data_IF_961404373951
#
_entry.id   IF_961404373951
#
_cell.length_a   1.000
_cell.length_b   1.000
_cell.length_c   1.000
_cell.angle_alpha   90.00
_cell.angle_beta   90.00
_cell.angle_gamma   90.00
#
_symmetry.space_group_name_H-M   'P 1'
#
loop_
_entity.id
_entity.type
_entity.pdbx_description
1 polymer ?
#
# COMPACT_ATOMS: atom_id res chain seq x y z
N UNK A 1 -17.88 0.46 23.80
CA UNK A 1 -18.21 1.45 23.59
C UNK A 1 -18.20 1.68 22.74
N UNK A 2 -19.59 2.20 21.38
CA UNK A 2 -19.78 2.80 19.95
C UNK A 2 -18.86 3.84 19.96
N UNK A 3 -17.81 4.31 19.63
CA UNK A 3 -17.36 5.15 19.65
C UNK A 3 -17.97 6.45 18.68
N UNK A 4 -18.52 7.41 19.48
CA UNK A 4 -19.00 8.86 18.65
C UNK A 4 -18.65 8.99 17.40
N UNK A 5 -19.33 9.18 16.20
CA UNK A 5 -18.70 9.64 15.07
C UNK A 5 -19.13 11.00 14.67
N UNK A 6 -18.47 11.69 13.81
CA UNK A 6 -18.33 13.35 13.59
C UNK A 6 -18.73 13.01 11.79
N UNK A 7 -19.55 13.28 11.29
CA UNK A 7 -19.64 13.43 9.40
C UNK A 7 -18.88 14.79 9.42
N UNK A 8 -18.59 14.06 8.02
CA UNK A 8 -17.34 15.38 6.98
C UNK A 8 -18.23 14.95 5.97
N UNK A 9 -17.71 15.95 5.27
CA UNK A 9 -17.71 16.20 4.13
C UNK A 9 -16.23 16.40 3.04
N UNK A 10 -16.31 15.21 2.13
CA UNK A 10 -14.74 14.97 1.54
C UNK A 10 -15.59 14.78 0.08
N UNK A 11 -14.69 15.99 -0.86
CA UNK A 11 -14.89 15.70 -1.96
C UNK A 11 -16.97 15.41 -2.88
N UNK A 12 -17.40 16.10 -1.98
CA UNK A 12 -18.52 16.11 -2.49
C UNK A 12 -19.12 14.90 -1.77
N UNK A 13 -18.75 13.85 -0.76
CA UNK A 13 -19.05 12.46 -0.51
C UNK A 13 -18.78 12.97 0.88
N UNK A 14 -20.46 12.53 1.51
CA UNK A 14 -20.61 12.46 3.30
C UNK A 14 -19.72 11.49 4.27
N UNK A 15 -19.08 11.54 4.71
CA UNK A 15 -18.06 10.42 5.19
C UNK A 15 -18.17 10.83 6.81
N UNK A 16 -18.29 9.71 7.50
CA UNK A 16 -18.63 9.40 9.16
C UNK A 16 -17.01 9.33 9.78
N UNK A 17 -16.46 9.58 10.58
CA UNK A 17 -14.92 9.49 10.70
C UNK A 17 -15.16 9.75 12.38
N UNK A 18 -14.27 8.76 13.12
CA UNK A 18 -14.43 8.85 14.90
C UNK A 18 -13.98 10.23 15.29
N UNK A 19 -14.98 10.49 16.33
CA UNK A 19 -14.87 11.87 16.96
C UNK A 19 -13.29 12.31 17.51
N UNK A 20 -13.02 12.67 17.43
CA UNK A 20 -11.57 13.17 18.02
C UNK A 20 -10.42 12.65 17.76
N UNK A 21 -10.95 11.68 16.63
CA UNK A 21 -9.60 11.12 15.96
C UNK A 21 -8.97 11.76 14.61
N UNK A 22 -7.67 11.34 14.36
CA UNK A 22 -6.80 12.56 13.64
C UNK A 22 -7.49 13.42 12.91
N UNK A 23 -8.06 12.61 11.75
CA UNK A 23 -9.18 13.27 10.66
C UNK A 23 -9.83 14.17 11.41
N UNK A 24 -10.39 13.65 12.47
CA UNK A 24 -11.57 14.67 13.10
C UNK A 24 -10.64 16.14 13.53
N UNK A 25 -9.96 16.16 14.57
CA UNK A 25 -8.70 16.84 15.20
C UNK A 25 -8.18 17.67 14.45
N UNK A 26 -7.83 17.41 12.69
CA UNK A 26 -6.29 18.11 12.31
C UNK A 26 -6.48 17.96 10.66
N UNK A 27 -7.55 17.17 10.16
CA UNK A 27 -8.02 17.57 9.15
C UNK A 27 -6.97 18.08 8.01
N UNK A 28 -6.51 17.26 8.15
CA UNK A 28 -5.08 16.16 7.52
C UNK A 28 -3.70 17.18 7.47
N UNK A 29 -3.70 18.22 8.55
CA UNK A 29 -2.71 19.13 8.95
C UNK A 29 -2.36 19.30 10.44
N UNK A 30 -2.16 17.97 10.99
CA UNK A 30 -1.89 18.41 12.21
C UNK A 30 -0.38 18.63 12.65
N UNK A 31 -0.19 19.78 13.51
CA UNK A 31 0.98 20.10 14.29
C UNK A 31 1.52 18.69 14.65
N UNK A 32 2.70 18.20 14.07
CA UNK A 32 3.99 17.57 14.73
C UNK A 32 4.23 17.22 16.49
N UNK A 33 4.31 18.40 16.64
CA UNK A 33 4.41 18.19 17.80
C UNK A 33 3.18 17.91 19.16
N UNK A 34 2.30 17.88 18.68
CA UNK A 34 1.17 17.30 19.30
C UNK A 34 0.92 15.80 18.82
N UNK A 35 1.24 15.69 17.74
CA UNK A 35 1.14 14.28 17.73
C UNK A 35 2.42 13.73 18.23
N UNK A 36 3.73 14.02 19.01
CA UNK A 36 4.51 13.64 19.08
C UNK A 36 4.45 13.33 20.74
N UNK A 37 3.16 13.77 20.94
CA UNK A 37 2.52 13.78 22.13
C UNK A 37 1.47 11.91 22.46
N UNK A 38 1.18 11.30 21.45
CA UNK A 38 0.81 10.05 21.36
C UNK A 38 1.86 8.92 20.75
N UNK A 39 2.01 8.32 22.54
CA UNK A 39 2.92 7.26 22.11
C UNK A 39 2.55 6.39 21.22
N UNK A 40 1.51 5.73 20.67
CA UNK A 40 1.68 5.29 19.57
C UNK A 40 1.79 5.91 18.33
N UNK A 41 1.98 6.97 18.36
CA UNK A 41 2.67 7.88 16.97
C UNK A 41 4.28 7.62 16.90
N UNK A 42 5.05 7.55 18.16
CA UNK A 42 6.40 6.87 18.12
C UNK A 42 6.85 8.27 17.76
N UNK A 43 8.08 8.08 17.38
CA UNK A 43 8.98 9.40 16.63
C UNK A 43 8.56 9.97 15.71
N UNK A 44 8.57 11.16 15.54
CA UNK A 44 7.66 11.86 14.18
C UNK A 44 8.98 12.82 13.26
N UNK A 45 10.06 12.60 13.89
CA UNK A 45 11.75 13.52 12.48
C UNK A 45 11.43 13.23 11.76
N UNK A 46 11.02 12.06 10.91
CA UNK A 46 10.58 11.60 9.68
C UNK A 46 10.06 12.34 8.86
N UNK A 47 8.69 12.82 9.53
CA UNK A 47 7.87 13.93 9.15
C UNK A 47 8.05 15.10 8.68
N UNK A 48 9.15 15.69 9.96
CA UNK A 48 9.24 16.92 9.53
C UNK A 48 10.04 17.96 8.63
N UNK A 49 10.72 16.09 7.74
CA UNK A 49 11.27 16.38 6.31
C UNK A 49 10.38 16.77 5.19
N UNK A 50 9.00 16.93 5.34
CA UNK A 50 8.14 16.93 4.26
C UNK A 50 7.17 17.75 4.73
N UNK A 51 7.47 19.44 4.88
CA UNK A 51 6.18 20.09 5.18
C UNK A 51 5.25 19.97 4.59
N UNK A 52 3.79 20.33 4.90
CA UNK A 52 2.45 19.84 4.05
C UNK A 52 2.66 21.61 3.75
N UNK A 53 1.55 21.20 2.57
CA UNK A 53 1.26 22.52 2.08
C UNK A 53 -0.26 22.10 1.46
N UNK A 54 -0.95 23.15 1.60
CA UNK A 54 -2.86 23.21 0.90
C UNK A 54 -2.74 23.61 -0.15
N UNK A 55 -3.16 22.26 -1.09
CA UNK A 55 -3.05 22.08 -2.35
C UNK A 55 -4.29 21.40 -2.72
N UNK A 56 -5.23 22.13 -4.22
CA UNK A 56 -6.01 22.15 -4.85
C UNK A 56 -6.19 20.75 -5.36
N UNK A 57 -7.04 19.51 -5.21
CA UNK A 57 -6.81 18.55 -4.68
C UNK A 57 -8.41 18.19 -6.08
N UNK A 58 -8.29 17.21 -6.25
CA UNK A 58 -9.51 16.24 -7.32
C UNK A 58 -10.90 16.54 -5.98
N UNK A 59 -10.78 16.00 -5.11
CA UNK A 59 -11.79 16.35 -3.69
C UNK A 59 -12.13 17.94 -3.38
N UNK A 60 -11.19 18.77 -3.91
CA UNK A 60 -10.86 20.09 -3.02
C UNK A 60 -9.88 20.28 -2.46
N UNK A 61 -10.05 21.44 -1.58
CA UNK A 61 -8.69 21.60 -0.89
C UNK A 61 -8.47 20.40 -0.20
N UNK A 62 -7.17 20.54 -0.34
CA UNK A 62 -6.30 19.20 1.12
C UNK A 62 -5.02 19.32 1.28
N UNK A 63 -4.63 19.01 2.77
CA UNK A 63 -3.84 19.11 3.14
C UNK A 63 -2.69 17.43 2.11
N UNK A 64 -1.55 18.30 1.66
CA UNK A 64 -0.64 17.05 1.57
C UNK A 64 1.06 17.14 1.70
N UNK A 65 2.06 16.39 1.67
CA UNK A 65 1.36 14.60 1.82
C UNK A 65 0.64 14.09 3.01
N UNK A 66 0.24 12.91 2.72
CA UNK A 66 -0.46 11.93 3.87
C UNK A 66 0.35 11.49 4.64
N UNK A 67 0.37 11.37 6.20
CA UNK A 67 1.15 11.31 6.75
C UNK A 67 0.81 9.62 7.16
N UNK A 68 1.42 8.97 7.32
CA UNK A 68 1.50 7.43 7.89
C UNK A 68 2.60 6.90 8.90
N UNK A 69 2.24 7.57 10.60
CA UNK A 69 3.13 7.71 11.57
C UNK A 69 3.48 6.37 11.65
N UNK A 70 2.83 5.31 11.99
CA UNK A 70 3.06 3.85 12.18
C UNK A 70 2.31 3.12 10.87
N UNK A 71 2.61 2.23 10.61
CA UNK A 71 2.32 0.77 9.55
C UNK A 71 3.34 -0.18 9.64
N UNK A 72 2.53 -1.38 9.77
CA UNK A 72 2.94 -2.70 9.61
C UNK A 72 2.60 -3.34 8.17
N UNK A 73 3.11 -4.14 7.53
CA UNK A 73 2.77 -5.22 6.41
C UNK A 73 3.43 -6.44 6.45
N UNK A 74 2.43 -7.22 5.41
CA UNK A 74 3.08 -8.42 5.06
C UNK A 74 2.99 -8.45 3.55
N UNK A 75 4.00 -8.59 2.60
CA UNK A 75 4.33 -8.58 0.84
C UNK A 75 4.45 -10.31 1.13
N UNK A 76 3.45 -10.36 0.14
CA UNK A 76 4.09 -12.04 -0.66
C UNK A 76 4.51 -11.53 -2.25
N UNK A 77 5.77 -11.52 -2.49
CA UNK A 77 5.90 -11.51 -4.37
C UNK A 77 5.79 -13.28 -4.61
N UNK A 78 4.66 -13.26 -5.89
CA UNK A 78 4.14 -14.23 -6.55
C UNK A 78 5.07 -14.04 -7.89
N UNK A 79 5.02 -15.44 -8.82
CA UNK A 79 5.10 -15.32 -9.77
C UNK A 79 3.66 -15.57 -10.54
N UNK A 80 3.68 -14.80 -11.66
CA UNK A 80 2.63 -14.87 -12.70
C UNK A 80 3.44 -14.86 -14.44
N UNK A 81 2.56 -15.26 -15.17
CA UNK A 81 2.46 -15.31 -16.77
C UNK A 81 3.45 -13.81 -17.00
N UNK A 82 4.20 -13.72 -17.63
CA UNK A 82 4.40 -11.94 -17.93
C UNK A 82 2.72 -11.74 -19.00
N UNK A 83 2.49 -12.84 -19.83
CA UNK A 83 1.27 -12.64 -20.72
C UNK A 83 0.03 -11.63 -20.30
N UNK A 84 -0.13 -12.70 -18.73
CA UNK A 84 -1.35 -12.35 -18.20
C UNK A 84 -0.74 -11.08 -17.48
N UNK A 85 0.50 -10.85 -16.99
CA UNK A 85 0.68 -9.60 -16.85
C UNK A 85 0.36 -8.61 -17.49
N UNK A 86 0.98 -8.42 -18.47
CA UNK A 86 0.82 -7.51 -19.43
C UNK A 86 -1.04 -7.13 -20.08
N UNK A 87 -1.71 -8.78 -20.32
CA UNK A 87 -2.74 -8.20 -20.53
C UNK A 87 -3.45 -7.18 -19.45
N UNK A 88 -3.46 -7.62 -17.95
CA UNK A 88 -4.13 -6.70 -17.24
C UNK A 88 -3.82 -5.38 -16.68
N UNK A 89 -2.75 -4.95 -17.70
CA UNK A 89 -1.98 -3.86 -17.15
C UNK A 89 -2.61 -2.73 -18.39
N UNK A 90 -2.41 -1.72 -18.29
CA UNK A 90 -3.04 -0.37 -19.51
C UNK A 90 -1.41 -0.12 -20.42
N UNK A 91 -1.60 -0.16 -21.45
CA UNK A 91 -0.39 0.25 -22.54
C UNK A 91 0.00 1.99 -21.98
N UNK A 92 1.05 2.24 -21.99
CA UNK A 92 2.62 1.36 -22.26
C UNK A 92 2.73 1.35 -21.47
N UNK A 93 2.94 0.51 -20.13
CA UNK A 93 3.29 0.11 -18.89
C UNK A 93 3.94 -1.62 -19.81
N UNK A 94 4.77 -1.80 -18.99
CA UNK A 94 5.03 -3.07 -18.89
C UNK A 94 5.42 -3.66 -17.74
N UNK A 95 5.44 -5.37 -17.41
CA UNK A 95 5.72 -5.77 -16.15
C UNK A 95 7.22 -5.90 -16.37
N UNK A 96 7.77 -6.04 -15.30
CA UNK A 96 8.85 -6.28 -14.49
C UNK A 96 9.36 -7.55 -15.11
N UNK A 97 9.70 -8.55 -15.94
CA UNK A 97 9.81 -9.72 -16.29
C UNK A 97 11.20 -10.26 -15.64
N UNK A 98 11.28 -11.52 -14.33
CA UNK A 98 12.50 -12.16 -14.00
C UNK A 98 13.01 -13.31 -14.82
N UNK A 99 11.83 -13.84 -15.57
CA UNK A 99 12.40 -14.53 -16.74
C UNK A 99 11.51 -14.76 -17.73
N UNK A 100 11.77 -14.50 -19.39
CA UNK A 100 11.49 -14.32 -20.30
C UNK A 100 9.56 -14.75 -20.27
N UNK A 101 9.08 -15.78 -19.59
CA UNK A 101 7.99 -15.46 -19.36
C UNK A 101 7.05 -15.48 -18.34
N UNK A 102 7.97 -14.96 -17.12
CA UNK A 102 7.19 -14.46 -15.67
C UNK A 102 7.40 -13.18 -15.45
N UNK A 103 6.53 -12.47 -14.92
CA UNK A 103 6.61 -11.10 -14.05
C UNK A 103 6.36 -11.54 -12.52
N UNK A 104 6.54 -10.52 -11.95
CA UNK A 104 6.23 -10.09 -10.17
C UNK A 104 4.89 -9.29 -10.07
N UNK A 105 3.86 -10.31 -9.23
CA UNK A 105 3.07 -9.98 -8.75
C UNK A 105 2.91 -9.63 -7.06
N UNK A 106 2.75 -8.40 -6.57
CA UNK A 106 2.83 -8.49 -5.26
C UNK A 106 1.38 -8.23 -4.37
N UNK A 107 1.47 -9.12 -3.69
CA UNK A 107 0.24 -9.12 -2.61
C UNK A 107 0.26 -8.14 -1.46
N UNK A 108 0.08 -7.21 -1.13
CA UNK A 108 0.25 -6.51 0.48
C UNK A 108 -0.75 -6.39 1.22
N UNK A 109 -0.79 -7.03 2.62
CA UNK A 109 -1.81 -6.14 3.86
C UNK A 109 -1.03 -5.45 3.85
N UNK A 110 -1.36 -4.34 4.58
CA UNK A 110 -0.87 -3.31 5.19
C UNK A 110 -1.84 -2.93 6.63
N UNK A 111 -1.54 -2.48 7.88
CA UNK A 111 -2.14 -2.07 8.41
C UNK A 111 -1.60 -0.67 8.77
N UNK A 112 -2.60 0.70 8.94
CA UNK A 112 -1.74 1.63 9.54
C UNK A 112 -2.27 2.26 10.85
N UNK A 113 -2.00 1.79 12.00
CA UNK A 113 -2.88 2.00 13.68
C UNK A 113 -2.40 3.17 13.58
N UNK A 114 -2.03 4.24 12.93
CA UNK A 114 -1.17 5.77 13.81
C UNK A 114 -1.69 6.92 12.55
N UNK A 115 -2.17 7.07 11.94
CA UNK A 115 -2.49 7.70 10.48
C UNK A 115 -3.38 9.17 9.85
N UNK A 116 -3.21 10.23 9.38
CA UNK A 116 -4.10 11.28 9.05
C UNK A 116 -5.16 11.14 9.18
N UNK A 117 -5.79 9.75 8.53
CA UNK A 117 -7.45 9.17 8.06
C UNK A 117 -7.90 8.82 8.91
N UNK A 118 -7.09 8.69 9.75
CA UNK A 118 -7.81 7.61 11.34
C UNK A 118 -7.15 6.10 10.73
N UNK A 119 -7.54 5.16 12.08
CA UNK A 119 -6.87 4.02 11.96
C UNK A 119 -7.32 2.74 10.58
N UNK A 120 -6.55 2.25 9.55
CA UNK A 120 -7.33 1.22 9.02
C UNK A 120 -6.43 -0.23 8.56
N UNK A 121 -6.95 -0.52 7.82
CA UNK A 121 -5.91 -1.79 6.91
C UNK A 121 -6.55 -1.94 5.23
N UNK A 122 -5.49 -2.47 4.88
CA UNK A 122 -5.83 -2.17 3.22
C UNK A 122 -5.10 -3.52 2.89
N UNK A 123 -5.50 -4.00 1.72
CA UNK A 123 -4.90 -5.14 0.99
C UNK A 123 -4.85 -4.55 -0.31
N UNK A 124 -3.62 -4.97 -1.09
CA UNK A 124 -3.01 -4.46 -2.24
C UNK A 124 -2.89 -5.65 -3.25
N UNK A 125 -3.04 -5.86 -4.66
CA UNK A 125 -2.80 -6.41 -5.53
C UNK A 125 -2.13 -5.47 -6.72
N UNK A 126 -1.13 -5.66 -6.89
CA UNK A 126 -0.18 -5.00 -7.55
C UNK A 126 0.68 -5.53 -9.24
N UNK A 127 1.04 -5.25 -10.05
CA UNK A 127 1.98 -5.29 -11.29
C UNK A 127 2.88 -4.88 -10.52
N UNK A 128 4.53 -5.52 -11.03
CA UNK A 128 5.61 -4.65 -10.68
C UNK A 128 6.09 -4.65 -12.20
N UNK A 129 5.78 -3.17 -12.21
CA UNK A 129 6.43 -2.76 -13.69
C UNK A 129 7.81 -2.30 -14.16
N UNK A 130 8.17 -2.13 -15.27
CA UNK A 130 9.34 -1.44 -15.51
C UNK A 130 9.28 -0.02 -14.99
N UNK A 131 10.55 0.76 -15.29
CA UNK A 131 9.96 1.99 -14.35
C UNK A 131 9.43 2.58 -16.01
N UNK A 132 8.71 3.45 -16.00
CA UNK A 132 8.37 4.04 -17.42
C UNK A 132 9.39 4.90 -17.99
N UNK A 133 9.46 4.58 -19.78
CA UNK A 133 10.75 5.26 -20.18
C UNK A 133 12.33 4.14 -20.22
N UNK A 134 12.14 3.44 -19.46
CA UNK A 134 13.04 2.82 -19.40
C UNK A 134 13.26 1.60 -20.62
N UNK A 135 14.86 1.65 -20.62
CA UNK A 135 15.55 0.65 -22.02
C UNK A 135 16.54 -0.32 -21.35
N UNK A 136 16.55 -1.48 -21.96
CA UNK A 136 17.93 -2.68 -21.15
C UNK A 136 17.00 -3.85 -21.08
N UNK A 137 18.15 -3.93 -19.98
CA UNK A 137 17.53 -5.24 -20.21
C UNK A 137 16.35 -5.68 -18.59
N UNK A 138 15.68 -6.54 -18.66
CA UNK A 138 14.67 -6.31 -17.22
C UNK A 138 15.90 -7.10 -15.84
N UNK A 139 16.18 -7.67 -16.10
CA UNK A 139 17.67 -8.22 -14.95
C UNK A 139 18.42 -7.10 -14.36
N UNK A 140 18.70 -6.24 -15.17
CA UNK A 140 19.91 -4.97 -14.65
C UNK A 140 18.55 -3.92 -13.78
N UNK A 141 17.48 -4.02 -14.60
CA UNK A 141 16.61 -2.74 -14.13
C UNK A 141 16.25 -3.55 -12.36
N UNK A 142 16.12 -4.65 -12.58
CA UNK A 142 15.39 -5.31 -11.35
C UNK A 142 16.66 -5.02 -10.12
N UNK A 143 18.36 -5.12 -10.57
CA UNK A 143 18.99 -5.20 -9.50
C UNK A 143 19.19 -4.09 -9.18
N UNK A 144 18.98 -2.90 -10.33
CA UNK A 144 18.67 -1.28 -9.59
C UNK A 144 18.14 -0.98 -9.18
N UNK A 145 16.55 -1.62 -8.99
CA UNK A 145 15.34 -0.96 -8.54
C UNK A 145 15.72 -2.19 -6.57
N UNK A 146 15.93 -3.26 -6.66
CA UNK A 146 16.36 -3.64 -5.17
C UNK A 146 17.52 -2.59 -4.50
N UNK A 147 18.46 -2.53 -5.05
CA UNK A 147 20.11 -1.61 -4.83
C UNK A 147 19.16 -0.08 -4.63
N UNK A 148 18.46 0.25 -5.00
CA UNK A 148 18.08 1.73 -4.99
C UNK A 148 16.57 1.95 -3.77
N UNK A 149 16.17 0.76 -3.66
CA UNK A 149 14.90 0.12 -2.92
C UNK A 149 14.09 1.40 -3.64
N UNK A 150 13.69 1.16 -4.96
CA UNK A 150 12.74 1.99 -5.47
C UNK A 150 12.11 1.21 -6.76
N UNK A 151 10.72 1.26 -6.48
CA UNK A 151 10.43 0.56 -7.27
C UNK A 151 8.46 0.80 -7.72
N UNK A 152 8.75 0.33 -8.96
CA UNK A 152 7.42 0.89 -9.90
C UNK A 152 6.28 -0.50 -10.02
N UNK A 153 4.86 0.52 -9.72
CA UNK A 153 3.84 -0.67 -9.65
C UNK A 153 2.40 -0.01 -10.32
N UNK A 154 1.86 -1.32 -10.93
CA UNK A 154 0.80 -0.70 -11.08
C UNK A 154 -0.27 -1.45 -10.56
N UNK A 155 -1.25 -1.02 -9.46
CA UNK A 155 -2.29 -1.39 -8.68
C UNK A 155 -3.38 -1.49 -9.23
N UNK A 156 -3.83 -3.21 -9.30
CA UNK A 156 -5.02 -3.42 -9.57
C UNK A 156 -6.54 -3.72 -9.20
N UNK A 157 -6.07 -3.67 -7.33
CA UNK A 157 -7.17 -3.79 -6.96
C UNK A 157 -6.35 -3.30 -4.97
N UNK A 158 -7.12 -2.66 -4.70
CA UNK A 158 -6.96 -1.80 -3.24
C UNK A 158 -7.91 -2.01 -2.20
N UNK A 159 -8.51 -2.57 -2.30
CA UNK A 159 -9.53 -3.13 -0.95
C UNK A 159 -9.13 -2.43 0.42
N UNK A 160 -10.25 -1.66 1.26
CA UNK A 160 -9.65 -1.19 2.26
C UNK A 160 -10.77 -0.98 3.29
N UNK A 161 -10.77 -1.02 5.02
CA UNK A 161 -11.90 -1.29 6.08
C UNK A 161 -12.37 0.03 6.46
N UNK A 162 -12.34 1.05 5.59
CA UNK A 162 -12.78 2.43 6.18
C UNK A 162 -13.01 3.39 5.01
N UNK A 163 -14.34 3.93 5.14
CA UNK A 163 -14.99 4.80 4.41
C UNK A 163 -13.99 5.98 3.81
N UNK A 164 -13.44 6.35 4.65
CA UNK A 164 -12.67 7.58 4.45
C UNK A 164 -11.49 7.09 3.55
N UNK A 165 -10.84 5.52 3.74
CA UNK A 165 -9.54 5.52 3.00
C UNK A 165 -10.30 5.54 1.43
N UNK A 166 -11.25 4.47 1.21
CA UNK A 166 -12.27 4.50 -0.08
C UNK A 166 -12.62 5.50 -0.68
N UNK A 167 -13.11 6.51 -0.04
CA UNK A 167 -13.16 8.09 -0.63
C UNK A 167 -12.11 8.82 -0.96
N UNK A 168 -11.06 8.81 -0.30
CA UNK A 168 -9.94 9.52 -0.86
C UNK A 168 -8.86 8.68 -2.25
N UNK A 169 -9.21 7.34 -1.84
CA UNK A 169 -8.76 6.89 -2.76
C UNK A 169 -9.31 6.82 -4.38
N UNK A 170 -10.78 6.18 -4.02
CA UNK A 170 -11.08 6.35 -6.01
C UNK A 170 -11.59 8.00 -5.68
N UNK A 171 -12.03 9.33 -5.21
CA UNK A 171 -12.20 10.63 -5.80
C UNK A 171 -10.97 11.42 -5.44
N UNK A 172 -9.84 10.99 -4.53
CA UNK A 172 -8.75 11.99 -4.79
C UNK A 172 -7.73 11.24 -5.63
N UNK A 173 -7.37 10.11 -5.80
CA UNK A 173 -6.38 9.16 -6.63
C UNK A 173 -6.80 8.51 -7.69
N UNK A 174 -7.39 7.91 -7.91
CA UNK A 174 -8.56 7.33 -8.63
C UNK A 174 -7.97 5.82 -8.76
N UNK A 175 -7.83 5.51 -7.47
CA UNK A 175 -7.15 4.04 -7.32
C UNK A 175 -8.20 3.48 -7.02
N UNK A 176 -8.27 1.77 -7.40
CA UNK A 176 -8.92 0.33 -7.71
C UNK A 176 -9.78 0.05 -5.77
N UNK A 177 -10.63 1.14 -5.19
CA UNK A 177 -10.21 0.87 -3.80
C UNK A 177 -12.27 0.34 -3.59
N UNK A 178 -12.51 -0.13 -2.38
CA UNK A 178 -13.80 -0.99 -2.26
C UNK A 178 -13.66 -1.22 -0.53
N UNK A 179 -14.81 -1.31 -0.06
CA UNK A 179 -14.98 -1.86 1.19
C UNK A 179 -14.40 -3.27 1.29
N UNK A 180 -14.36 -3.35 1.91
CA UNK A 180 -13.63 -5.00 2.89
C UNK A 180 -13.38 -5.00 4.29
N UNK A 181 -14.10 -6.22 4.80
CA UNK A 181 -13.41 -6.58 6.21
C UNK A 181 -11.76 -7.00 6.29
N UNK A 182 -10.84 -6.88 6.83
CA UNK A 182 -9.54 -6.78 6.50
C UNK A 182 -8.87 -6.57 8.21
N UNK A 183 -8.15 -8.19 8.44
CA UNK A 183 -7.48 -8.11 9.25
C UNK A 183 -5.68 -8.54 9.51
N UNK A 184 -5.01 -7.94 9.66
CA UNK A 184 -3.60 -8.31 10.23
C UNK A 184 -3.20 -8.26 11.38
N UNK A 185 -2.60 -9.75 11.68
CA UNK A 185 -2.24 -9.88 12.92
C UNK A 185 -0.43 -9.98 12.86
N UNK A 186 0.58 -9.60 13.33
CA UNK A 186 1.85 -10.18 13.25
C UNK A 186 2.60 -9.97 14.33
N UNK A 187 2.31 -11.29 15.36
CA UNK A 187 2.65 -11.35 16.77
C UNK A 187 3.83 -12.43 16.81
N UNK A 188 2.98 -13.71 17.33
CA UNK A 188 3.92 -14.91 17.26
C UNK A 188 4.47 -15.48 15.58
N UNK A 189 3.11 -15.11 15.20
CA UNK A 189 3.35 -15.62 13.58
C UNK A 189 2.48 -14.48 12.92
N UNK A 190 2.33 -14.62 11.37
CA UNK A 190 1.59 -13.85 10.62
C UNK A 190 0.25 -14.28 10.35
N UNK A 191 -0.91 -13.80 10.49
CA UNK A 191 -2.09 -13.90 10.05
C UNK A 191 -3.05 -12.97 9.30
N UNK A 192 -3.19 -12.78 8.22
CA UNK A 192 -3.80 -12.06 7.47
C UNK A 192 -5.49 -12.79 7.08
N UNK A 193 -6.57 -11.81 7.10
CA UNK A 193 -7.64 -12.42 6.19
C UNK A 193 -8.25 -10.99 5.90
N UNK A 194 -9.23 -11.31 4.36
CA UNK A 194 -10.00 -10.12 3.62
C UNK A 194 -11.19 -11.09 3.35
N UNK A 195 -12.81 -10.33 4.08
CA UNK A 195 -13.59 -10.75 3.56
C UNK A 195 -14.11 -9.59 3.10
N UNK A 196 -15.58 -10.40 2.35
CA UNK A 196 -16.52 -9.18 2.07
C UNK A 196 -17.14 -8.19 3.04
N UNK A 197 -18.18 -7.36 2.33
CA UNK A 197 -18.62 -6.38 3.55
C UNK A 197 -19.59 -7.32 4.67
N UNK A 198 -20.01 -8.65 3.40
CA UNK A 198 -20.81 -9.52 4.62
C UNK A 198 -20.30 -10.87 5.62
N UNK A 199 -19.32 -10.91 4.82
CA UNK A 199 -17.96 -11.39 5.74
C UNK A 199 -17.09 -12.74 5.28
N UNK A 200 -18.53 -13.01 4.16
CA UNK A 200 -17.82 -14.46 3.26
C UNK A 200 -16.12 -14.10 3.14
N UNK A 201 -15.15 -15.15 3.41
CA UNK A 201 -13.81 -15.03 3.36
C UNK A 201 -13.58 -14.88 1.71
N UNK A 202 -12.46 -14.18 1.02
CA UNK A 202 -11.82 -13.86 -0.28
C UNK A 202 -10.32 -15.00 -0.02
N UNK A 203 -9.88 -14.55 0.99
CA UNK A 203 -8.25 -14.43 1.21
C UNK A 203 -7.90 -14.83 2.47
N UNK A 204 -7.40 -16.12 3.16
CA UNK A 204 -6.40 -15.99 4.33
C UNK A 204 -4.87 -16.36 3.72
N UNK A 205 -4.05 -15.84 5.03
CA UNK A 205 -2.70 -15.65 4.64
C UNK A 205 -2.54 -16.18 6.62
N UNK A 206 -1.49 -17.51 6.29
CA UNK A 206 -1.32 -17.90 7.66
C UNK A 206 0.54 -17.82 7.36
N UNK A 207 1.37 -17.80 8.33
CA UNK A 207 2.77 -18.12 7.90
C UNK A 207 3.56 -18.24 9.17
N UNK A 208 5.03 -18.90 9.41
CA UNK A 208 5.16 -18.52 10.54
C UNK A 208 5.97 -17.01 10.51
N UNK A 209 6.48 -16.31 12.03
CA UNK A 209 6.91 -15.31 11.69
C UNK A 209 8.48 -15.37 11.03
N UNK A 210 8.98 -14.73 9.81
CA UNK A 210 10.32 -14.20 9.80
C UNK A 210 10.93 -13.53 11.00
N UNK A 211 12.28 -13.96 11.24
CA UNK A 211 13.46 -13.11 12.10
C UNK A 211 13.22 -11.67 12.08
N UNK A 212 12.79 -10.77 12.73
CA UNK A 212 12.40 -9.38 12.46
C UNK A 212 14.02 -8.70 13.04
N UNK A 213 14.74 -7.42 12.50
CA UNK A 213 15.56 -7.30 12.60
C UNK A 213 15.41 -5.63 12.73
N UNK A 214 16.00 -4.83 13.27
CA UNK A 214 16.07 -3.25 13.31
C UNK A 214 16.82 -3.18 12.20
N UNK A 215 16.70 -2.20 10.92
CA UNK A 215 16.79 -1.69 9.69
C UNK A 215 17.70 -0.72 10.49
N UNK A 216 19.04 -0.60 9.84
CA UNK A 216 20.19 0.13 10.40
C UNK A 216 19.67 1.50 9.28
N UNK A 217 20.03 2.68 9.87
CA UNK A 217 19.64 4.17 9.29
C UNK A 217 20.07 4.61 7.98
N UNK A 218 21.16 4.23 7.28
CA UNK A 218 21.20 4.02 5.91
C UNK A 218 20.42 3.19 5.11
N UNK A 219 19.73 2.50 5.48
CA UNK A 219 18.72 1.75 4.83
C UNK A 219 17.50 1.70 5.18
N UNK A 220 16.74 2.69 5.93
CA UNK A 220 15.61 2.93 6.15
C UNK A 220 14.76 3.00 4.74
N UNK A 221 15.56 3.72 4.24
CA UNK A 221 14.50 4.51 3.51
C UNK A 221 13.95 3.70 1.93
N UNK A 222 12.95 4.30 1.45
CA UNK A 222 12.74 3.15 0.09
C UNK A 222 11.77 4.32 -0.37
N UNK A 223 11.40 3.89 -1.80
CA UNK A 223 10.55 4.71 -2.38
C UNK A 223 9.61 3.80 -3.47
N UNK A 224 8.30 3.44 -3.10
CA UNK A 224 7.35 3.02 -4.14
C UNK A 224 6.52 3.76 -5.06
N UNK A 225 6.72 3.78 -6.34
CA UNK A 225 5.68 4.32 -7.03
C UNK A 225 4.84 4.04 -8.35
N UNK A 226 3.51 4.25 -7.81
CA UNK A 226 2.20 3.68 -8.09
C UNK A 226 2.04 4.62 -9.45
N UNK A 227 1.91 3.99 -10.37
CA UNK A 227 1.75 4.60 -12.14
C UNK A 227 0.45 3.90 -12.27
N UNK A 228 -0.15 5.22 -12.58
CA UNK A 228 -1.83 4.97 -12.83
C UNK A 228 -2.76 5.80 -13.78
N UNK A 229 -3.65 6.19 -13.95
CA UNK A 229 -3.95 6.96 -14.91
C UNK A 229 -5.24 8.16 -13.75
N UNK A 230 -5.25 9.43 -14.40
CA UNK A 230 -6.01 10.39 -13.28
C UNK A 230 -6.59 11.33 -14.41
N UNK A 231 -8.12 11.04 -14.70
CA UNK A 231 -8.57 11.47 -15.46
C UNK A 231 -8.49 11.78 -17.14
N UNK A 232 -7.72 10.11 -16.85
CA UNK A 232 -7.03 9.86 -18.76
C UNK A 232 -5.68 10.17 -18.60
N UNK A 233 -5.07 10.69 -17.73
CA UNK A 233 -3.63 11.19 -17.93
C UNK A 233 -2.84 9.95 -16.93
N UNK A 234 -1.50 10.44 -17.23
CA UNK A 234 -0.26 9.40 -16.93
C UNK A 234 0.08 10.14 -15.92
N UNK A 235 -0.24 9.42 -14.55
CA UNK A 235 0.18 9.94 -13.05
C UNK A 235 1.38 8.93 -12.36
N UNK A 236 1.95 9.92 -11.49
CA UNK A 236 2.97 8.92 -10.61
C UNK A 236 2.31 9.64 -9.28
N UNK A 237 2.25 8.46 -8.68
CA UNK A 237 1.56 8.31 -6.73
C UNK A 237 2.97 7.85 -6.12
N UNK A 238 3.75 8.61 -5.51
CA UNK A 238 5.25 8.63 -4.84
C UNK A 238 4.60 7.89 -3.27
N UNK A 239 5.23 6.43 -2.54
CA UNK A 239 5.15 6.23 -1.30
C UNK A 239 6.65 6.25 -0.93
N UNK A 240 6.91 7.06 -0.18
CA UNK A 240 8.11 7.23 0.51
C UNK A 240 8.08 6.39 1.81
N UNK A 241 9.09 5.62 2.35
CA UNK A 241 9.21 4.84 3.10
C UNK A 241 10.34 4.81 4.34
N UNK A 242 10.06 4.77 5.87
CA UNK A 242 11.16 4.74 6.33
C UNK A 242 10.93 3.50 7.75
N UNK A 243 11.15 2.08 7.17
CA UNK A 243 11.27 0.72 7.66
C UNK A 243 11.98 0.79 8.97
N UNK A 244 11.72 0.52 9.98
CA UNK A 244 12.07 0.38 11.11
C UNK A 244 12.84 -0.72 11.50
N UNK A 245 11.73 -2.03 10.96
CA UNK A 245 12.02 -3.29 11.72
C UNK A 245 11.40 -4.15 10.58
N UNK A 246 11.97 -5.20 10.48
CA UNK A 246 11.58 -5.50 8.69
C UNK A 246 12.43 -7.47 8.87
N UNK A 247 11.70 -8.37 8.17
CA UNK A 247 12.19 -9.86 8.29
C UNK A 247 11.56 -10.07 6.97
N UNK A 248 12.41 -10.98 6.25
CA UNK A 248 12.53 -11.76 5.26
C UNK A 248 12.52 -13.09 5.25
N UNK A 249 11.80 -14.21 4.26
CA UNK A 249 12.03 -14.95 3.60
C UNK A 249 11.91 -15.65 2.49
N UNK A 250 12.84 -16.51 1.73
CA UNK A 250 13.03 -16.34 0.33
C UNK A 250 12.58 -17.91 0.17
N UNK A 251 11.95 -18.01 -0.92
CA UNK A 251 11.39 -19.30 -1.37
C UNK A 251 10.79 -20.34 0.18
N UNK A 252 9.38 -18.86 0.44
CA UNK A 252 8.75 -19.61 2.20
C UNK A 252 7.82 -20.88 1.81
N UNK A 253 8.23 -22.31 1.63
CA UNK A 253 7.56 -23.45 1.50
C UNK A 253 6.15 -23.50 3.18
N UNK A 254 6.54 -22.92 3.92
CA UNK A 254 5.52 -23.12 5.20
C UNK A 254 4.55 -21.88 5.24
N UNK A 255 4.37 -20.93 3.70
CA UNK A 255 3.68 -19.81 3.62
C UNK A 255 1.98 -20.55 2.94
N UNK A 256 1.21 -20.68 3.91
CA UNK A 256 -0.35 -20.75 3.65
C UNK A 256 -1.11 -19.66 2.96
N UNK A 257 -1.70 -19.06 1.64
CA UNK A 257 -2.06 -18.19 1.09
C UNK A 257 -3.38 -19.02 0.49
N UNK A 258 -4.45 -19.06 0.93
CA UNK A 258 -6.00 -20.24 0.68
C UNK A 258 -6.56 -18.61 -0.08
N UNK A 259 -7.36 -18.97 -0.96
CA UNK A 259 -8.13 -18.47 -1.77
C UNK A 259 -9.47 -19.34 -1.56
N UNK A 260 -10.72 -18.27 -1.57
CA UNK A 260 -11.90 -18.45 -1.02
C UNK A 260 -13.01 -18.41 -2.39
N UNK A 261 -12.54 -17.85 -3.31
CA UNK A 261 -13.01 -17.65 -5.01
C UNK A 261 -13.56 -15.96 -4.90
N UNK A 262 -13.66 -14.97 -3.62
CA UNK A 262 -14.05 -13.69 -3.93
C UNK A 262 -13.20 -13.35 -4.83
N UNK A 263 -12.97 -11.77 -5.16
CA UNK A 263 -12.88 -10.98 -5.80
C UNK A 263 -11.29 -10.71 -6.03
N UNK A 264 -10.19 -10.58 -4.67
CA UNK A 264 -9.02 -11.23 -4.58
C UNK A 264 -8.58 -12.28 -5.48
N UNK A 265 -9.35 -13.37 -4.66
CA UNK A 265 -9.38 -14.73 -5.09
C UNK A 265 -9.13 -14.90 -6.23
N UNK A 266 -10.35 -14.25 -7.54
CA UNK A 266 -10.72 -14.41 -8.69
C UNK A 266 -9.58 -13.85 -9.21
N UNK A 267 -8.70 -12.72 -9.18
CA UNK A 267 -7.66 -12.03 -9.28
C UNK A 267 -6.47 -12.71 -9.68
N UNK A 268 -5.86 -13.21 -9.22
CA UNK A 268 -5.25 -14.19 -8.28
C UNK A 268 -5.28 -15.44 -9.59
N UNK A 269 -6.11 -15.52 -9.26
CA UNK A 269 -6.39 -17.00 -10.47
C UNK A 269 -6.35 -16.48 -11.94
N UNK A 270 -6.74 -15.45 -12.22
CA UNK A 270 -6.91 -14.94 -13.51
C UNK A 270 -5.72 -14.43 -14.35
N UNK A 271 -4.88 -13.83 -13.05
CA UNK A 271 -3.39 -13.82 -13.38
C UNK A 271 -2.54 -14.37 -13.37
N UNK A 272 -3.06 -16.11 -13.24
CA UNK A 272 -2.31 -16.98 -12.70
C UNK A 272 -1.06 -17.15 -11.79
N UNK A 273 -1.33 -16.47 -10.48
CA UNK A 273 -0.63 -16.09 -9.35
C UNK A 273 -0.07 -17.56 -9.21
N UNK A 274 1.11 -18.08 -8.87
CA UNK A 274 1.69 -19.26 -8.68
C UNK A 274 2.32 -19.51 -7.78
N UNK A 275 3.56 -19.41 -7.63
CA UNK A 275 4.86 -19.66 -6.86
C UNK A 275 5.21 -18.60 -6.14
N UNK A 276 4.88 -18.66 -4.75
CA UNK A 276 5.73 -17.22 -3.65
C UNK A 276 7.09 -17.48 -3.57
N UNK A 277 7.87 -16.70 -4.28
CA UNK A 277 9.45 -16.14 -4.38
C UNK A 277 9.64 -15.26 -2.92
N UNK A 278 9.07 -14.69 -2.07
CA UNK A 278 9.95 -13.87 -1.13
C UNK A 278 7.89 -13.71 -0.02
N UNK A 279 8.61 -13.70 1.15
CA UNK A 279 7.59 -12.91 2.10
C UNK A 279 8.27 -12.12 3.04
N UNK A 280 7.64 -10.57 2.58
CA UNK A 280 8.31 -9.68 3.62
C UNK A 280 7.34 -9.25 5.12
N UNK A 281 8.00 -9.09 5.83
CA UNK A 281 6.94 -8.47 6.93
C UNK A 281 7.85 -7.29 7.56
N UNK A 282 7.43 -6.18 7.39
CA UNK A 282 7.18 -4.54 8.31
C UNK A 282 6.40 -4.92 9.31
N UNK A 283 7.41 -4.89 10.75
CA UNK A 283 7.04 -4.97 11.95
C UNK A 283 6.33 -2.91 12.14
N UNK A 284 7.20 -2.44 11.54
CA UNK A 284 7.59 -1.08 12.09
C UNK A 284 7.79 -0.20 11.14
N UNK A 285 7.11 0.47 10.37
CA UNK A 285 7.65 1.53 9.07
C UNK A 285 6.63 2.92 9.28
N UNK A 286 7.29 4.10 8.98
CA UNK A 286 6.80 5.32 8.70
C UNK A 286 6.20 5.48 6.97
N UNK A 287 5.39 6.21 6.48
CA UNK A 287 5.13 6.56 5.26
C UNK A 287 4.58 7.66 5.08
N UNK A 288 5.00 8.27 3.75
CA UNK A 288 4.43 9.71 3.29
C UNK A 288 4.13 9.57 1.89
N UNK A 289 2.52 9.72 1.80
CA UNK A 289 2.18 9.70 0.12
C UNK A 289 1.72 10.50 0.19
N UNK A 290 2.74 11.15 -1.35
CA UNK A 290 2.33 12.07 -2.13
C UNK A 290 0.75 12.09 -3.12
N UNK A 291 0.66 13.14 -3.45
CA UNK A 291 -0.29 13.46 -4.49
C UNK A 291 0.07 13.02 -5.58
N UNK A 292 -0.61 12.39 -6.51
CA UNK A 292 -0.99 11.77 -8.28
C UNK A 292 0.04 13.36 -8.75
N UNK A 293 1.22 13.42 -9.49
CA UNK A 293 1.64 14.07 -10.35
C UNK A 293 2.35 13.73 -11.39
N UNK A 294 1.69 14.61 -12.58
CA UNK A 294 1.59 14.00 -13.82
C UNK A 294 2.91 13.65 -14.67
N UNK A 295 2.89 12.38 -14.93
CA UNK A 295 4.08 11.67 -15.25
C UNK A 295 4.79 12.46 -16.41
N UNK A 296 6.08 12.87 -16.11
CA UNK A 296 7.08 13.30 -17.40
C UNK A 296 7.60 12.63 -18.59
N UNK A 297 7.23 12.62 -19.54
CA UNK A 297 7.30 11.80 -20.85
C UNK A 297 8.91 11.73 -21.00
#
# INVERSE_FOLDING_TARGET
>A
MQSQKSEIEFGGQKVEVPRGGYYDRFRMNPDLDEVSKDPAAGNVDFFRRFPKQQVQSRIGPTWAPNFYYRSQSVQLLLLAPADRLRAAIPEPLEPLKITPSSGLLALTFFSYPVCDNDPYNEVSVAVVIRRPGAKGPHALELLQAIRRRNFHAHVLALPVDTEIARVRGVYGYQLPKWLAKIELNIFSKVEARISDAGGDPDLTLSSALPRLRNVPSQSRLGMNNLIHLVDGEWHQTRVQTNTLSFGQRLLPGEVQLTRKGGPLSQLLDGLGASKILRLDVVKDAQLVLHLPTPLKP
#
